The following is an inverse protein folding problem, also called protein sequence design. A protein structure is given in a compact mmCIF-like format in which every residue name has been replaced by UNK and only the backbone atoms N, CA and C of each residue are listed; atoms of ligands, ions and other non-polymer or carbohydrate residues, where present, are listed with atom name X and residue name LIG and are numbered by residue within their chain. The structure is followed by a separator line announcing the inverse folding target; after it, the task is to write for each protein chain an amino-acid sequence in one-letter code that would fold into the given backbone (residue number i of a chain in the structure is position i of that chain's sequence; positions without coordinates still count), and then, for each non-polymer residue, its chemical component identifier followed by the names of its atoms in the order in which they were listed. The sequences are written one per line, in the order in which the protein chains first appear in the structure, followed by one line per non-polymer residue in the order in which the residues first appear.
data_IF_508461314498
#
_entry.id   IF_508461314498
#
_cell.length_a   1.000
_cell.length_b   1.000
_cell.length_c   1.000
_cell.angle_alpha   90.00
_cell.angle_beta   90.00
_cell.angle_gamma   90.00
#
_symmetry.space_group_name_H-M   'P 1'
#
loop_
_entity.id
_entity.type
_entity.pdbx_description
1 polymer ?
#
# COMPACT_ATOMS: atom_id res chain seq x y z
N UNK A 1 -16.37 -1.93 -15.85
CA UNK A 1 -16.21 -1.13 -14.54
C UNK A 1 -14.95 -2.10 -14.24
N UNK A 2 -14.72 -3.04 -14.32
CA UNK A 2 -13.46 -4.21 -14.51
C UNK A 2 -12.43 -3.75 -15.52
N UNK A 3 -13.37 -3.22 -16.49
CA UNK A 3 -12.59 -2.47 -17.85
C UNK A 3 -12.42 -1.25 -17.83
N UNK A 4 -12.85 -0.50 -16.78
CA UNK A 4 -12.60 0.79 -16.33
C UNK A 4 -11.18 0.79 -15.63
N UNK A 5 -11.17 -0.01 -14.46
CA UNK A 5 -9.63 -0.35 -13.96
C UNK A 5 -8.33 -0.93 -14.84
N UNK A 6 -8.89 -1.56 -15.99
CA UNK A 6 -7.65 -2.27 -16.66
C UNK A 6 -7.45 -1.28 -17.59
N UNK A 7 -8.36 -0.51 -17.70
CA UNK A 7 -8.02 0.61 -18.55
C UNK A 7 -7.30 2.04 -17.76
N UNK A 8 -7.52 1.83 -16.65
CA UNK A 8 -6.47 2.82 -16.07
C UNK A 8 -5.15 2.52 -15.40
N UNK A 9 -5.14 1.04 -15.17
CA UNK A 9 -4.00 0.44 -15.17
C UNK A 9 -2.55 0.48 -15.97
N UNK A 10 -3.22 0.30 -17.39
CA UNK A 10 -2.78 0.58 -18.27
C UNK A 10 -1.93 1.95 -18.70
N UNK A 11 -3.43 2.63 -18.67
CA UNK A 11 -2.56 4.24 -19.13
C UNK A 11 -1.47 4.36 -17.49
N UNK A 12 -1.69 4.09 -16.74
CA UNK A 12 -0.70 4.53 -15.61
C UNK A 12 0.60 3.77 -15.78
N UNK A 13 0.78 2.87 -16.68
CA UNK A 13 1.74 1.71 -16.85
C UNK A 13 2.66 2.75 -18.10
N UNK A 14 1.53 3.13 -19.35
CA UNK A 14 2.49 3.67 -20.13
C UNK A 14 2.66 4.93 -20.07
N UNK A 15 2.09 6.08 -19.12
CA UNK A 15 2.41 7.27 -18.69
C UNK A 15 3.64 6.87 -17.44
N UNK A 16 4.29 5.94 -16.87
CA UNK A 16 5.33 6.17 -16.57
C UNK A 16 6.47 5.42 -16.63
N UNK A 17 6.39 4.70 -18.15
CA UNK A 17 6.84 4.76 -19.02
C UNK A 17 7.40 5.71 -20.42
N UNK A 18 6.70 6.01 -20.52
CA UNK A 18 6.77 7.43 -21.12
C UNK A 18 7.95 8.65 -20.38
N UNK A 19 7.23 8.34 -19.39
CA UNK A 19 8.43 9.18 -18.50
C UNK A 19 9.85 8.54 -17.76
N UNK A 20 10.04 7.47 -18.14
CA UNK A 20 10.94 6.40 -17.63
C UNK A 20 11.33 6.24 -16.65
N UNK A 21 10.31 6.44 -15.48
CA UNK A 21 9.90 5.87 -14.43
C UNK A 21 10.23 4.58 -13.99
N UNK A 22 9.84 3.27 -15.22
CA UNK A 22 9.64 2.46 -14.60
C UNK A 22 11.28 1.78 -14.97
N UNK A 23 11.17 0.64 -14.18
CA UNK A 23 12.21 -0.03 -13.87
C UNK A 23 12.89 -0.75 -15.51
N UNK A 24 14.05 -0.88 -15.49
CA UNK A 24 14.51 -1.48 -16.58
C UNK A 24 13.57 -2.55 -17.23
N UNK A 25 13.21 -3.63 -16.04
CA UNK A 25 12.43 -5.13 -16.40
C UNK A 25 11.10 -4.62 -17.26
N UNK A 26 10.26 -3.37 -16.62
CA UNK A 26 9.17 -3.50 -17.24
C UNK A 26 8.92 -2.15 -18.53
N UNK A 27 10.24 -1.47 -18.55
CA UNK A 27 10.34 -0.98 -19.70
C UNK A 27 10.34 -1.29 -21.23
N UNK A 28 11.44 -2.71 -20.82
CA UNK A 28 11.00 -3.56 -21.71
C UNK A 28 10.87 -5.28 -21.49
N UNK A 29 9.33 -5.02 -21.42
CA UNK A 29 8.69 -6.31 -20.76
C UNK A 29 8.49 -7.94 -21.55
N UNK A 30 9.44 -8.69 -20.95
CA UNK A 30 9.89 -9.86 -21.11
C UNK A 30 8.84 -10.55 -20.14
N UNK A 31 9.01 -11.93 -20.53
CA UNK A 31 8.61 -12.96 -19.41
C UNK A 31 9.34 -13.21 -18.08
N UNK A 32 10.34 -13.19 -18.32
CA UNK A 32 11.71 -13.27 -17.41
C UNK A 32 11.82 -12.12 -16.99
N UNK A 33 11.66 -11.05 -17.48
CA UNK A 33 11.94 -9.46 -17.09
C UNK A 33 10.76 -9.24 -15.89
N UNK A 34 9.65 -9.59 -16.42
CA UNK A 34 8.19 -9.17 -15.49
C UNK A 34 8.39 -10.35 -14.17
N UNK A 35 9.08 -11.69 -14.27
CA UNK A 35 9.22 -12.65 -13.02
C UNK A 35 10.65 -11.81 -12.65
N UNK A 36 11.23 -11.34 -13.19
CA UNK A 36 12.63 -10.55 -12.28
C UNK A 36 12.27 -9.19 -11.61
N UNK A 37 10.81 -8.57 -11.66
CA UNK A 37 10.51 -7.60 -11.00
C UNK A 37 9.72 -8.26 -10.01
N UNK A 38 9.25 -8.96 -10.35
CA UNK A 38 8.13 -9.78 -9.59
C UNK A 38 8.96 -10.46 -8.50
N UNK A 39 9.94 -10.98 -8.06
CA UNK A 39 10.89 -11.53 -7.45
C UNK A 39 11.69 -10.27 -6.40
N UNK A 40 11.91 -8.96 -7.39
CA UNK A 40 12.58 -8.14 -6.50
C UNK A 40 11.51 -6.84 -5.91
N UNK A 41 10.40 -6.85 -6.13
CA UNK A 41 9.54 -6.54 -5.04
C UNK A 41 8.64 -7.12 -3.99
N UNK A 42 8.82 -8.73 -4.39
CA UNK A 42 8.70 -9.74 -3.28
C UNK A 42 9.46 -9.43 -2.37
N UNK A 43 10.97 -9.34 -2.73
CA UNK A 43 12.05 -9.26 -1.60
C UNK A 43 12.48 -8.43 -0.77
N UNK A 44 11.76 -6.80 -1.41
CA UNK A 44 11.83 -5.51 -1.12
C UNK A 44 10.62 -5.68 -0.17
N UNK A 45 9.68 -6.46 0.38
CA UNK A 45 8.44 -6.27 1.08
C UNK A 45 7.04 -6.07 0.44
N UNK A 46 5.95 -6.97 0.80
CA UNK A 46 4.48 -6.44 -0.03
C UNK A 46 3.30 -6.19 1.47
N UNK A 47 2.55 -5.70 0.65
CA UNK A 47 1.30 -5.12 1.82
C UNK A 47 0.50 -6.45 2.16
N UNK A 48 -0.12 -6.45 2.54
CA UNK A 48 -0.86 -7.35 3.49
C UNK A 48 -2.61 -7.39 2.61
N UNK A 49 -2.38 -6.18 1.62
CA UNK A 49 -3.36 -6.21 1.26
C UNK A 49 -3.43 -7.34 0.13
N UNK A 50 -2.05 -6.92 -0.66
CA UNK A 50 -1.51 -7.64 -1.79
C UNK A 50 -1.43 -8.82 -1.40
N UNK A 51 -1.48 -9.74 -0.30
CA UNK A 51 -1.13 -11.07 -0.17
C UNK A 51 -2.27 -12.03 -0.65
N UNK A 52 -3.12 -11.34 -0.91
CA UNK A 52 -4.43 -12.02 -1.46
C UNK A 52 -4.59 -12.30 -2.76
N UNK A 53 -3.95 -11.20 -3.51
CA UNK A 53 -3.63 -10.84 -4.98
C UNK A 53 -2.17 -11.99 -5.05
N UNK A 54 -1.50 -11.96 -4.32
CA UNK A 54 0.01 -12.66 -5.03
C UNK A 54 -0.18 -13.95 -4.47
N UNK A 55 -1.24 -14.64 -3.86
CA UNK A 55 -1.44 -16.61 -3.31
C UNK A 55 -2.23 -16.44 -4.53
N UNK A 56 -3.54 -15.83 -5.74
CA UNK A 56 -4.16 -16.06 -6.21
C UNK A 56 -3.21 -16.13 -7.41
N UNK A 57 -2.56 -15.02 -7.98
CA UNK A 57 -1.43 -15.36 -9.24
C UNK A 57 -1.12 -16.75 -8.85
N UNK A 58 0.28 -16.72 -7.77
CA UNK A 58 0.89 -18.18 -7.85
C UNK A 58 0.42 -19.65 -7.46
N UNK A 59 -1.27 -19.39 -7.31
CA UNK A 59 -2.21 -20.71 -7.13
C UNK A 59 -1.51 -21.34 -6.07
N UNK A 60 -1.53 -20.85 -4.88
CA UNK A 60 -1.40 -21.28 -3.37
C UNK A 60 -2.46 -20.79 -2.71
N UNK A 61 -2.95 -22.25 -1.93
CA UNK A 61 -4.16 -21.76 -1.02
C UNK A 61 -4.11 -20.73 0.00
N UNK A 62 -5.27 -19.94 0.71
CA UNK A 62 -5.24 -19.55 1.21
C UNK A 62 -4.75 -19.10 2.42
N UNK A 63 -4.70 -20.23 3.02
CA UNK A 63 -4.54 -21.02 4.42
C UNK A 63 -2.89 -20.93 4.26
N UNK A 64 -2.10 -20.94 3.56
CA UNK A 64 -0.74 -21.02 3.19
C UNK A 64 -0.24 -19.67 3.22
N UNK A 65 1.32 -19.67 3.83
CA UNK A 65 1.89 -18.58 3.54
C UNK A 65 2.38 -18.70 2.20
N UNK A 66 3.27 -17.78 1.84
CA UNK A 66 3.72 -17.43 0.54
C UNK A 66 5.16 -17.42 1.06
N UNK A 67 5.49 -19.29 0.31
CA UNK A 67 7.16 -19.02 0.60
C UNK A 67 8.04 -18.48 -0.36
N UNK A 68 9.29 -17.44 0.16
CA UNK A 68 10.22 -17.34 -0.80
C UNK A 68 10.68 -18.80 -1.80
N UNK A 69 11.04 -19.53 -1.52
CA UNK A 69 10.76 -20.60 -2.38
C UNK A 69 9.61 -20.70 -3.52
N UNK A 70 8.60 -20.79 -3.32
CA UNK A 70 7.47 -20.22 -4.21
C UNK A 70 7.83 -19.32 -5.26
N UNK A 71 8.05 -18.26 -4.32
CA UNK A 71 8.33 -17.15 -5.48
C UNK A 71 9.63 -17.50 -6.73
N UNK A 72 10.76 -18.17 -5.82
CA UNK A 72 11.97 -18.04 -6.65
C UNK A 72 11.60 -19.08 -7.47
N UNK A 73 10.77 -20.18 -7.27
CA UNK A 73 10.80 -21.03 -8.37
C UNK A 73 9.30 -20.96 -9.38
N UNK A 74 9.07 -20.17 -9.10
CA UNK A 74 7.97 -19.44 -10.23
C UNK A 74 8.06 -19.42 -11.25
N UNK A 75 7.18 -20.31 -12.25
CA UNK A 75 7.74 -20.50 -13.72
C UNK A 75 7.03 -19.23 -14.39
N UNK A 76 8.20 -18.80 -15.19
CA UNK A 76 8.34 -17.99 -15.95
C UNK A 76 7.28 -17.87 -17.13
N UNK A 77 6.70 -18.92 -17.62
CA UNK A 77 5.61 -19.42 -18.24
C UNK A 77 4.20 -18.73 -17.56
N UNK A 78 3.96 -18.53 -16.29
CA UNK A 78 2.89 -17.84 -15.63
C UNK A 78 2.58 -16.53 -16.07
N UNK A 79 3.91 -15.37 -16.25
CA UNK A 79 4.07 -14.51 -16.96
C UNK A 79 3.66 -14.14 -18.19
N UNK A 80 3.54 -15.13 -18.99
CA UNK A 80 3.11 -14.91 -20.74
C UNK A 80 1.80 -14.40 -21.18
N UNK A 81 1.40 -15.14 -19.96
CA UNK A 81 -0.26 -14.02 -20.11
C UNK A 81 -0.39 -12.26 -20.03
N UNK A 82 0.34 -12.45 -19.15
CA UNK A 82 0.64 -10.32 -18.93
C UNK A 82 1.75 -10.38 -19.82
N UNK A 83 2.42 -10.90 -20.36
CA UNK A 83 3.59 -9.98 -21.56
C UNK A 83 2.88 -9.99 -22.96
N UNK A 84 1.92 -11.00 -23.11
CA UNK A 84 0.90 -10.90 -24.13
C UNK A 84 0.33 -9.70 -24.36
N UNK A 85 -0.14 -9.19 -23.01
CA UNK A 85 -1.22 -8.60 -22.58
C UNK A 85 -0.37 -6.92 -22.72
N UNK A 86 0.95 -6.98 -22.31
CA UNK A 86 1.29 -5.46 -22.59
C UNK A 86 2.10 -5.53 -24.06
N UNK A 87 2.00 -6.21 -24.93
CA UNK A 87 3.28 -5.76 -25.93
C UNK A 87 1.89 -6.03 -27.39
N UNK A 88 1.02 -6.98 -27.03
CA UNK A 88 -0.33 -7.12 -28.00
C UNK A 88 -1.54 -6.40 -28.06
N UNK A 89 -1.62 -5.90 -26.68
CA UNK A 89 -3.10 -5.59 -26.31
C UNK A 89 -3.92 -6.83 -25.60
N UNK A 90 -3.92 -8.24 -25.78
CA UNK A 90 -4.33 -9.92 -25.66
C UNK A 90 -4.98 -9.60 -24.34
N UNK A 91 -6.56 -9.58 -24.00
CA UNK A 91 -7.00 -9.61 -22.85
C UNK A 91 -6.72 -10.35 -22.24
N UNK A 92 -6.56 -10.78 -20.63
CA UNK A 92 -5.87 -11.47 -19.88
C UNK A 92 -6.99 -11.11 -18.77
N UNK A 93 -6.36 -12.46 -17.85
CA UNK A 93 -7.11 -13.04 -16.28
C UNK A 93 -7.18 -11.92 -15.53
N UNK A 94 -7.97 -11.22 -14.89
CA UNK A 94 -7.94 -10.19 -13.46
C UNK A 94 -6.86 -10.39 -12.79
N UNK A 95 -6.69 -11.57 -12.26
CA UNK A 95 -5.49 -12.15 -11.23
C UNK A 95 -3.88 -11.38 -11.99
N UNK A 96 -4.22 -11.14 -13.01
CA UNK A 96 -2.52 -10.37 -14.27
C UNK A 96 -2.66 -8.97 -14.07
N UNK A 97 -3.92 -8.36 -14.43
CA UNK A 97 -3.71 -6.84 -13.97
C UNK A 97 -3.76 -6.39 -12.78
N UNK A 98 -4.12 -7.43 -11.87
CA UNK A 98 -3.72 -6.99 -10.78
C UNK A 98 -2.49 -6.99 -9.91
N UNK A 99 -1.70 -8.09 -11.17
CA UNK A 99 -0.30 -8.23 -10.67
C UNK A 99 -0.41 -7.16 -11.46
N UNK A 100 0.28 -6.57 -12.40
CA UNK A 100 0.76 -5.42 -13.04
C UNK A 100 0.52 -3.84 -11.94
N UNK A 101 -0.65 -4.18 -11.35
CA UNK A 101 -1.14 -2.99 -11.10
C UNK A 101 -0.06 -2.56 -9.87
N UNK A 102 0.61 -3.98 -9.25
CA UNK A 102 1.08 -3.85 -7.74
C UNK A 102 2.72 -3.93 -8.56
N UNK A 103 2.82 -4.78 -9.81
CA UNK A 103 4.18 -4.21 -9.91
C UNK A 103 4.66 -2.87 -10.35
N UNK A 104 3.70 -2.04 -10.78
CA UNK A 104 4.02 -0.36 -11.23
C UNK A 104 3.41 0.59 -9.97
N UNK A 105 3.11 -0.05 -8.83
CA UNK A 105 2.90 0.38 -7.70
C UNK A 105 1.69 1.21 -7.45
N UNK A 106 0.46 0.95 -8.37
CA UNK A 106 -0.94 1.90 -8.78
C UNK A 106 -1.35 1.70 -7.38
N UNK A 107 -1.65 3.28 -7.15
CA UNK A 107 -2.83 2.94 -6.23
C UNK A 107 -4.23 3.43 -6.55
N UNK A 108 -4.98 2.79 -6.62
CA UNK A 108 -5.55 2.19 -5.57
C UNK A 108 -6.32 0.63 -5.60
N UNK A 109 -5.19 -0.11 -5.80
CA UNK A 109 -5.17 -1.69 -5.87
C UNK A 109 -5.86 -1.82 -4.68
N UNK A 110 -5.89 -3.72 -4.39
CA UNK A 110 -6.73 -4.31 -5.35
C UNK A 110 -8.06 -3.27 -6.23
N UNK A 111 -8.17 -4.36 -7.21
CA UNK A 111 -9.48 -3.73 -7.85
C UNK A 111 -11.01 -3.28 -6.47
N UNK A 112 -11.06 -4.55 -6.04
CA UNK A 112 -12.16 -4.01 -4.73
C UNK A 112 -11.78 -2.17 -4.06
N UNK A 113 -10.83 -2.25 -3.72
CA UNK A 113 -10.63 -0.29 -3.28
C UNK A 113 -11.11 0.40 -4.39
N UNK A 114 -10.60 0.09 -5.68
CA UNK A 114 -10.93 1.04 -7.33
C UNK A 114 -11.94 1.20 -7.17
N UNK A 115 -12.84 -0.17 -6.96
CA UNK A 115 -14.49 0.11 -6.79
C UNK A 115 -15.55 0.83 -5.66
N UNK A 116 -14.38 0.63 -4.72
CA UNK A 116 -15.34 1.19 -3.88
C UNK A 116 -14.96 2.75 -3.80
N UNK A 117 -13.40 3.34 -4.50
CA UNK A 117 -13.43 4.50 -4.60
C UNK A 117 -14.37 5.18 -5.99
N UNK A 118 -14.47 4.74 -6.97
CA UNK A 118 -15.47 4.80 -7.71
C UNK A 118 -17.04 5.06 -7.52
N UNK A 119 -17.36 4.52 -6.63
CA UNK A 119 -18.71 4.54 -6.11
C UNK A 119 -18.99 5.30 -4.89
N UNK A 120 -17.87 5.81 -3.97
CA UNK A 120 -17.96 6.75 -3.05
C UNK A 120 -18.60 7.85 -3.30
N UNK A 121 -17.72 8.13 -4.93
CA UNK A 121 -17.95 9.77 -5.56
C UNK A 121 -19.45 9.70 -5.89
N UNK A 122 -20.08 8.92 -5.13
CA UNK A 122 -22.04 9.00 -5.77
C UNK A 122 -22.83 9.39 -4.29
N UNK A 123 -21.93 9.15 -2.65
CA UNK A 123 -22.19 9.34 -1.67
C UNK A 123 -21.42 11.08 -0.81
N UNK A 124 -22.16 12.17 -0.42
CA UNK A 124 -21.64 12.69 0.12
C UNK A 124 -21.40 12.89 1.40
N UNK A 125 -19.81 12.09 1.66
CA UNK A 125 -19.75 12.11 2.80
C UNK A 125 -17.60 13.00 2.84
N UNK A 126 -17.36 13.08 2.04
CA UNK A 126 -16.45 14.83 1.75
C UNK A 126 -16.04 15.76 2.89
N UNK A 127 -17.07 16.01 3.65
CA UNK A 127 -17.39 17.14 4.54
C UNK A 127 -17.51 16.65 6.30
N UNK A 128 -17.07 15.54 6.65
CA UNK A 128 -16.73 15.43 7.57
C UNK A 128 -15.48 15.65 8.32
N UNK A 129 -14.74 16.46 8.32
CA UNK A 129 -13.63 16.68 9.73
C UNK A 129 -14.26 16.65 10.98
N UNK A 130 -13.81 15.81 11.36
CA UNK A 130 -13.66 15.28 13.44
C UNK A 130 -12.76 16.25 13.70
N UNK A 131 -13.38 17.51 14.52
CA UNK A 131 -12.94 17.96 15.06
C UNK A 131 -12.75 17.04 16.18
N UNK A 132 -12.08 18.00 17.85
CA UNK A 132 -11.79 16.86 18.65
C UNK A 132 -13.08 16.77 19.74
N UNK A 133 -13.97 18.01 19.44
CA UNK A 133 -15.47 17.97 20.25
C UNK A 133 -16.88 17.51 20.04
N UNK A 134 -16.63 16.27 18.93
CA UNK A 134 -17.49 16.20 18.45
C UNK A 134 -18.58 16.08 18.51
N UNK A 135 -19.13 17.72 17.59
CA UNK A 135 -20.29 18.46 16.95
C UNK A 135 -20.17 18.60 15.62
N UNK A 136 -21.02 18.20 14.99
CA UNK A 136 -21.27 18.20 13.04
C UNK A 136 -21.41 19.78 13.09
N UNK A 137 -21.08 20.64 12.12
CA UNK A 137 -21.61 22.24 12.04
C UNK A 137 -21.81 22.11 10.74
N UNK A 138 -23.21 22.07 10.31
CA UNK A 138 -23.50 22.13 8.72
C UNK A 138 -22.87 23.10 8.54
N UNK A 139 -22.24 23.48 7.31
CA UNK A 139 -21.67 25.18 6.95
C UNK A 139 -23.20 24.95 5.31
N UNK A 140 -23.75 26.21 5.82
CA UNK A 140 -24.46 26.81 5.10
C UNK A 140 -23.90 27.87 3.98
N UNK A 141 -23.26 27.55 3.24
CA UNK A 141 -22.77 28.61 2.57
C UNK A 141 -23.51 28.45 1.20
N UNK A 142 -24.52 28.96 0.32
CA UNK A 142 -24.99 29.23 -0.69
C UNK A 142 -23.87 30.01 -1.85
N UNK A 143 -23.63 29.34 -2.62
CA UNK A 143 -23.67 30.83 -3.93
C UNK A 143 -23.20 29.75 -4.99
N UNK A 144 -24.29 30.10 -5.92
CA UNK A 144 -24.12 29.74 -7.51
C UNK A 144 -22.90 30.74 -8.09
N UNK A 145 -22.36 29.87 -9.16
CA UNK A 145 -22.34 30.33 -10.79
C UNK A 145 -21.63 29.35 -11.36
N UNK A 146 -21.86 29.48 -12.92
CA UNK A 146 -21.95 28.79 -14.08
C UNK A 146 -20.21 29.38 -14.84
N UNK A 147 -19.85 28.21 -15.38
CA UNK A 147 -19.43 28.24 -17.26
C UNK A 147 -18.03 28.90 -17.07
N UNK A 148 -17.05 28.33 -18.01
CA UNK A 148 -16.27 28.50 -19.20
C UNK A 148 -14.36 28.92 -18.71
N UNK A 149 -13.98 28.00 -19.59
CA UNK A 149 -12.53 28.72 -20.01
C UNK A 149 -11.54 30.05 -19.55
N UNK A 150 -10.53 30.00 -19.55
CA UNK A 150 -9.54 29.96 -20.15
C UNK A 150 -8.36 30.31 -19.47
N UNK A 151 -6.96 29.86 -19.71
CA UNK A 151 -5.49 30.49 -19.19
C UNK A 151 -5.13 31.41 -19.79
N UNK A 152 -4.62 32.34 -18.93
CA UNK A 152 -3.53 31.75 -19.72
C UNK A 152 -1.89 32.04 -18.21
N UNK A 153 -0.79 31.82 -18.34
CA UNK A 153 0.78 31.49 -17.91
C UNK A 153 1.27 33.23 -17.27
N UNK A 154 2.69 32.61 -16.36
CA UNK A 154 3.39 33.17 -16.08
C UNK A 154 3.41 34.83 -15.23
N UNK A 155 3.97 33.97 -14.36
CA UNK A 155 5.56 34.50 -13.17
C UNK A 155 5.93 33.63 -11.95
N UNK A 156 6.51 33.17 -11.03
CA UNK A 156 7.50 32.79 -10.36
C UNK A 156 7.35 33.44 -8.97
N UNK A 157 7.36 32.84 -7.64
CA UNK A 157 9.03 32.58 -6.72
C UNK A 157 8.65 31.61 -6.13
N UNK A 158 10.00 31.09 -6.17
CA UNK A 158 10.13 29.82 -4.93
C UNK A 158 9.91 29.65 -3.82
N UNK A 159 9.19 28.44 -3.24
CA UNK A 159 10.43 27.44 -2.28
C UNK A 159 10.05 26.62 -2.14
N UNK A 160 11.38 25.17 -2.03
CA UNK A 160 11.44 23.88 -2.46
C UNK A 160 12.32 23.63 -1.08
N UNK A 161 12.06 22.66 -0.42
CA UNK A 161 12.72 22.12 0.70
C UNK A 161 12.69 20.47 0.37
N UNK A 162 13.90 20.14 -0.28
CA UNK A 162 14.34 18.81 -0.21
C UNK A 162 14.68 18.43 0.66
N UNK A 163 14.97 16.87 0.83
CA UNK A 163 15.75 16.22 1.64
C UNK A 163 15.29 14.58 0.99
N UNK A 164 16.48 14.37 0.90
CA UNK A 164 16.66 12.74 0.46
C UNK A 164 18.30 12.45 0.57
N UNK A 165 18.80 11.54 1.49
CA UNK A 165 19.76 11.02 1.09
C UNK A 165 21.20 10.78 1.23
N UNK A 166 22.12 10.60 1.92
CA UNK A 166 23.23 10.28 1.49
C UNK A 166 23.97 9.98 2.80
N UNK A 167 24.53 8.69 3.07
CA UNK A 167 25.99 8.03 2.81
C UNK A 167 26.60 8.53 4.56
N UNK A 168 26.89 7.21 5.02
CA UNK A 168 27.83 7.40 6.14
C UNK A 168 28.96 6.19 5.56
N UNK A 169 30.48 6.87 5.26
CA UNK A 169 31.48 5.99 5.49
C UNK A 169 33.01 7.37 5.07
N UNK A 170 33.35 6.91 6.36
CA UNK A 170 34.72 6.52 6.68
C UNK A 170 35.65 6.58 8.05
N UNK A 171 36.28 5.49 8.53
CA UNK A 171 37.52 5.45 9.03
C UNK A 171 38.64 6.80 9.57
N UNK A 172 38.33 6.27 11.35
CA UNK A 172 39.96 6.75 11.49
C UNK A 172 39.79 5.90 12.96
N UNK A 173 40.97 5.06 13.02
CA UNK A 173 41.86 4.40 13.81
C UNK A 173 42.36 4.62 14.91
N UNK A 174 42.24 5.06 15.74
CA UNK A 174 43.60 4.55 17.02
C UNK A 174 43.15 4.66 18.59
N UNK A 175 43.80 3.64 18.84
CA UNK A 175 44.43 3.01 20.28
C UNK A 175 44.66 3.49 22.02
N UNK A 176 44.51 3.17 22.72
CA UNK A 176 44.86 2.74 23.85
C UNK A 176 44.55 4.01 25.38
N UNK A 177 44.09 3.90 26.36
CA UNK A 177 44.12 2.82 27.82
C UNK A 177 42.79 3.31 28.97
N UNK A 178 42.25 2.16 29.12
CA UNK A 178 42.35 2.23 30.92
C UNK A 178 41.24 2.35 31.83
N UNK A 179 40.18 1.67 32.37
CA UNK A 179 39.11 1.76 33.80
C UNK A 179 38.11 2.21 33.75
N UNK A 180 37.09 1.51 33.67
CA UNK A 180 35.94 1.18 35.03
C UNK A 180 35.49 2.37 35.26
N UNK A 181 33.98 1.96 35.02
CA UNK A 181 33.35 0.88 36.40
C UNK A 181 31.74 1.03 35.92
N UNK A 182 31.27 -0.20 35.93
CA UNK A 182 29.75 -0.96 35.68
C UNK A 182 29.01 0.10 36.22
N UNK A 183 28.21 0.02 35.28
CA UNK A 183 26.11 -0.57 35.91
C UNK A 183 25.55 -1.08 34.61
N UNK A 184 25.66 -2.65 34.78
CA UNK A 184 25.12 -3.65 34.30
C UNK A 184 23.49 -3.53 33.71
N UNK A 185 23.94 -4.52 32.79
CA UNK A 185 22.40 -4.81 31.45
C UNK A 185 21.49 -5.33 32.26
N UNK A 186 20.25 -5.07 32.15
CA UNK A 186 19.17 -6.10 32.36
C UNK A 186 18.26 -5.80 30.87
N UNK A 187 18.57 -6.51 30.22
CA UNK A 187 17.25 -7.66 29.27
C UNK A 187 16.18 -7.90 29.69
N UNK A 188 14.93 -7.46 30.02
CA UNK A 188 14.04 -8.14 30.79
C UNK A 188 13.31 -8.44 29.46
N UNK A 189 13.83 -10.00 28.12
CA UNK A 189 12.92 -10.26 28.24
C UNK A 189 11.17 -10.61 29.10
N UNK A 190 10.36 -10.24 29.31
CA UNK A 190 8.65 -10.57 29.66
C UNK A 190 8.14 -10.60 28.71
N UNK A 191 7.38 -12.13 28.59
CA UNK A 191 6.39 -12.00 28.02
C UNK A 191 5.51 -11.89 28.60
N UNK A 192 5.17 -10.14 28.75
CA UNK A 192 3.44 -9.56 28.89
C UNK A 192 2.40 -10.07 27.91
N UNK A 193 1.84 -11.81 28.61
CA UNK A 193 0.67 -12.13 28.03
C UNK A 193 -0.29 -10.75 28.29
N UNK A 194 -0.12 -10.17 26.52
CA UNK A 194 -1.39 -9.43 26.59
C UNK A 194 -2.56 -10.11 26.87
N UNK A 195 -3.20 -9.35 28.03
CA UNK A 195 -4.70 -10.25 28.33
C UNK A 195 -5.70 -9.73 27.74
N UNK A 196 -6.22 -10.55 26.61
CA UNK A 196 -7.17 -10.15 26.20
C UNK A 196 -8.80 -10.22 26.64
N UNK A 197 -9.66 -8.95 26.87
CA UNK A 197 -10.87 -9.34 27.39
C UNK A 197 -11.30 -9.05 25.85
N UNK A 198 -13.17 -9.99 26.23
CA UNK A 198 -13.36 -10.37 25.34
C UNK A 198 -15.37 -9.61 25.33
N UNK A 199 -15.78 -9.02 24.82
CA UNK A 199 -17.08 -8.30 24.87
C UNK A 199 -17.81 -8.68 23.91
N UNK A 200 -19.41 -9.56 23.98
CA UNK A 200 -19.99 -10.01 23.20
C UNK A 200 -21.51 -8.88 23.25
N UNK A 201 -22.12 -8.21 22.65
CA UNK A 201 -23.31 -7.67 22.35
C UNK A 201 -24.68 -8.29 22.20
N UNK A 202 -25.77 -7.70 22.36
CA UNK A 202 -26.74 -8.47 22.05
C UNK A 202 -27.08 -8.98 20.75
N UNK A 203 -26.53 -8.41 19.94
CA UNK A 203 -26.24 -8.12 18.47
C UNK A 203 -26.09 -9.25 17.66
N UNK A 204 -24.85 -10.34 19.04
CA UNK A 204 -24.04 -11.21 18.66
C UNK A 204 -22.58 -10.64 17.74
N UNK A 205 -21.94 -9.86 18.40
CA UNK A 205 -21.01 -8.78 17.79
C UNK A 205 -20.06 -9.00 18.91
N UNK A 206 -18.90 -9.77 18.76
CA UNK A 206 -17.74 -9.90 20.04
C UNK A 206 -16.58 -9.24 19.10
N UNK A 207 -16.03 -8.57 20.03
CA UNK A 207 -15.09 -7.47 20.71
C UNK A 207 -14.07 -8.07 21.93
N UNK A 208 -12.63 -8.09 20.95
CA UNK A 208 -11.60 -8.47 21.90
C UNK A 208 -10.75 -7.28 22.11
N UNK A 209 -10.57 -7.07 22.93
CA UNK A 209 -9.22 -5.40 23.65
C UNK A 209 -8.60 -6.04 25.12
N UNK A 210 -7.38 -5.23 24.65
CA UNK A 210 -6.00 -5.55 25.86
C UNK A 210 -6.73 -5.09 27.21
N UNK A 211 -6.72 -5.74 27.98
CA UNK A 211 -7.38 -5.58 29.67
C UNK A 211 -6.72 -4.85 30.06
N UNK A 212 -5.53 -4.01 29.28
CA UNK A 212 -4.91 -3.19 30.18
C UNK A 212 -5.53 -1.83 29.57
N UNK A 213 -6.19 -1.74 27.96
CA UNK A 213 -6.77 -0.37 27.76
C UNK A 213 -8.14 -0.24 28.30
N UNK A 214 -7.78 0.26 29.75
CA UNK A 214 -9.60 0.61 30.45
C UNK A 214 -10.25 1.51 30.28
N UNK A 215 -9.52 2.61 29.12
CA UNK A 215 -9.93 3.72 28.43
C UNK A 215 -11.44 3.18 27.75
N UNK A 216 -10.67 2.27 26.69
CA UNK A 216 -11.48 1.59 25.43
C UNK A 216 -12.48 0.70 26.08
N UNK A 217 -12.42 -0.03 27.06
CA UNK A 217 -13.06 -0.93 27.73
C UNK A 217 -14.05 0.02 28.63
N UNK A 218 -14.31 0.78 28.78
CA UNK A 218 -15.32 1.89 29.70
C UNK A 218 -16.03 2.69 28.27
N UNK A 219 -15.20 3.33 26.84
CA UNK A 219 -16.13 3.94 26.25
C UNK A 219 -17.31 2.55 25.62
N UNK A 220 -16.46 1.48 25.48
CA UNK A 220 -17.45 0.10 25.00
C UNK A 220 -18.43 -0.20 25.71
N UNK A 221 -18.54 -0.26 27.08
CA UNK A 221 -19.68 -0.15 28.23
C UNK A 221 -20.42 0.61 28.52
N UNK A 222 -20.41 2.15 27.32
CA UNK A 222 -21.35 3.20 27.56
C UNK A 222 -22.14 3.19 26.41
N UNK A 223 -22.15 2.75 25.33
CA UNK A 223 -23.31 2.22 24.27
C UNK A 223 -24.43 1.76 24.65
#
# INVERSE_FOLDING_TARGET
MIEKYRFAVISFYEEKKTAGELSKNLMYPTCANIRNEFQLLFEAGCDNLDNRMLKEFLEIPYEKEISDLAVKKCDTDKFKPLNNFLKKGIKTREKNIELLAWLINFRPRPFSNYWRLSNSKTDQLSELSITESGIVEKNRSELLYTGQHSSPMQKETEICVKARLDLYNQDYSTVKDNDQVAHSSFISNDRLLQKLVTLEYPSGIKLSVDASDLSLIEQLLKL
#
